data_IF_018302149683
#
_entry.id   IF_018302149683
#
_cell.length_a   1.000
_cell.length_b   1.000
_cell.length_c   1.000
_cell.angle_alpha   90.00
_cell.angle_beta   90.00
_cell.angle_gamma   90.00
#
_symmetry.space_group_name_H-M   'P 1'
#
loop_
_entity.id
_entity.type
_entity.pdbx_description
1 polymer ?
#
# COMPACT_ATOMS: atom_id res chain seq x y z
N UNK A 1 0.25 -10.79 2.21
CA UNK A 1 0.56 -9.85 2.59
C UNK A 1 2.23 -9.32 3.20
N UNK A 2 3.25 -10.43 2.90
CA UNK A 2 4.57 -10.49 2.82
C UNK A 2 4.67 -9.67 1.89
N UNK A 3 4.84 -9.73 0.48
CA UNK A 3 4.95 -8.77 -0.46
C UNK A 3 4.50 -7.46 -0.80
N UNK A 4 3.39 -7.00 -0.14
CA UNK A 4 3.06 -5.61 -0.21
C UNK A 4 3.93 -5.29 1.01
N UNK A 5 4.08 -5.67 1.86
CA UNK A 5 4.86 -5.03 3.03
C UNK A 5 6.06 -4.67 2.64
N UNK A 6 6.80 -5.35 1.96
CA UNK A 6 8.27 -5.54 1.05
C UNK A 6 8.06 -4.40 0.19
N UNK A 7 7.38 -4.20 -0.74
CA UNK A 7 7.05 -3.32 -1.50
C UNK A 7 7.13 -2.01 -0.97
N UNK A 8 6.46 -1.75 -0.52
CA UNK A 8 6.30 -0.62 0.52
C UNK A 8 7.44 -0.33 0.80
N UNK A 9 8.14 -0.94 1.83
CA UNK A 9 9.76 -0.81 2.54
C UNK A 9 10.26 -0.74 1.41
N UNK A 10 10.05 -1.22 0.27
CA UNK A 10 11.20 -0.47 -1.13
C UNK A 10 10.90 0.72 -1.43
N UNK A 11 9.62 1.37 -1.71
CA UNK A 11 9.01 2.54 -2.00
C UNK A 11 9.95 3.16 -1.20
N UNK A 12 10.06 3.55 -0.03
CA UNK A 12 10.65 4.35 0.82
C UNK A 12 12.27 4.32 0.43
N UNK A 13 12.50 3.73 -0.22
CA UNK A 13 14.11 3.65 -0.60
C UNK A 13 14.52 4.05 -2.38
N UNK A 14 13.79 4.04 -2.92
CA UNK A 14 13.76 4.98 -4.39
C UNK A 14 13.75 5.75 -4.16
N UNK A 15 14.53 6.30 -5.73
CA UNK A 15 15.06 7.65 -5.98
C UNK A 15 13.90 8.52 -6.08
N UNK A 16 14.08 9.73 -5.53
CA UNK A 16 12.01 10.93 -5.69
C UNK A 16 11.69 10.82 -7.12
N UNK A 17 12.76 10.59 -8.10
CA UNK A 17 12.09 10.53 -9.34
C UNK A 17 10.93 9.56 -9.72
N UNK A 18 12.15 8.14 -9.21
CA UNK A 18 10.88 6.90 -9.30
C UNK A 18 10.01 6.64 -8.53
N UNK A 19 9.52 7.25 -7.43
CA UNK A 19 8.17 7.18 -6.65
C UNK A 19 6.91 7.10 -6.77
N UNK A 20 6.73 8.33 -7.63
CA UNK A 20 5.36 8.57 -8.30
C UNK A 20 4.86 6.85 -9.14
N UNK A 21 6.35 6.73 -10.15
CA UNK A 21 5.44 5.73 -10.79
C UNK A 21 5.57 3.90 -9.65
N UNK A 22 6.34 4.05 -8.70
CA UNK A 22 6.55 3.10 -7.87
C UNK A 22 5.04 2.81 -7.24
N UNK A 23 4.77 4.21 -6.36
CA UNK A 23 3.12 4.20 -5.53
C UNK A 23 1.85 3.80 -6.84
N UNK A 24 2.23 4.12 -8.13
CA UNK A 24 1.23 3.19 -9.18
C UNK A 24 1.45 1.87 -9.07
N UNK A 25 2.69 1.31 -9.58
CA UNK A 25 2.58 0.02 -9.49
C UNK A 25 1.97 -0.99 -8.44
N UNK A 26 2.52 -0.56 -7.52
CA UNK A 26 2.09 -0.99 -5.89
C UNK A 26 0.80 -0.60 -5.61
N UNK A 27 0.09 -0.05 -5.98
CA UNK A 27 -1.71 0.34 -6.10
C UNK A 27 -2.08 -0.92 -7.16
N UNK A 28 -1.76 -0.78 -8.76
CA UNK A 28 -2.28 -1.71 -9.41
C UNK A 28 -2.27 -3.16 -9.24
N UNK A 29 -0.99 -3.25 -8.36
CA UNK A 29 -0.81 -4.77 -7.99
C UNK A 29 -1.64 -5.10 -6.97
N UNK A 30 -1.71 -4.43 -5.79
CA UNK A 30 -1.97 -4.66 -4.51
C UNK A 30 -3.60 -4.64 -4.08
N UNK A 31 -3.81 -3.02 -4.68
CA UNK A 31 -5.04 -2.42 -4.06
C UNK A 31 -6.34 -1.86 -5.17
N UNK A 32 -5.82 -1.90 -6.52
CA UNK A 32 -6.74 -1.70 -7.37
C UNK A 32 -7.52 -2.39 -7.63
N UNK A 33 -8.80 -1.98 -8.00
CA UNK A 33 -10.44 -2.80 -8.21
C UNK A 33 -9.81 -4.15 -9.25
N UNK A 34 -9.96 -5.55 -9.03
CA UNK A 34 -9.58 -6.62 -9.56
C UNK A 34 -8.09 -6.80 -9.88
N UNK A 35 -7.04 -6.03 -8.83
CA UNK A 35 -5.73 -6.41 -8.74
C UNK A 35 -5.36 -8.11 -8.10
N UNK A 36 -4.25 -8.30 -8.88
CA UNK A 36 -3.79 -9.35 -9.34
C UNK A 36 -3.51 -10.26 -8.34
N UNK A 37 -2.91 -9.03 -7.22
CA UNK A 37 -2.66 -10.48 -5.78
C UNK A 37 -3.45 -9.17 -4.70
N UNK A 38 -4.72 -8.78 -4.87
CA UNK A 38 -5.17 -7.72 -3.75
C UNK A 38 -4.96 -8.19 -2.49
N UNK A 39 -4.98 -7.30 -1.69
CA UNK A 39 -4.77 -7.66 -0.25
C UNK A 39 -6.14 -6.99 0.37
N UNK A 40 -6.87 -8.46 1.14
CA UNK A 40 -7.60 -7.65 2.05
C UNK A 40 -7.60 -6.76 3.03
N UNK A 41 -8.31 -5.25 2.49
CA UNK A 41 -8.26 -4.48 3.34
C UNK A 41 -9.72 -3.88 3.29
N UNK A 42 -10.36 -3.72 4.60
CA UNK A 42 -11.33 -3.16 4.87
C UNK A 42 -11.69 -1.69 4.51
N UNK A 43 -12.90 -1.42 3.95
CA UNK A 43 -13.00 -0.21 2.76
C UNK A 43 -13.16 0.74 3.28
N UNK A 44 -12.88 1.06 4.90
CA UNK A 44 -12.05 2.60 5.65
C UNK A 44 -10.59 2.47 5.35
N UNK A 45 -10.09 1.68 5.24
CA UNK A 45 -8.36 1.55 5.05
C UNK A 45 -8.21 1.98 3.21
N UNK A 46 -9.44 1.52 2.57
CA UNK A 46 -9.04 1.44 1.40
C UNK A 46 -9.49 3.26 0.58
N UNK A 47 -10.09 3.59 1.27
CA UNK A 47 -10.37 5.01 1.44
C UNK A 47 -9.43 6.07 1.51
N UNK A 48 -8.89 5.76 2.83
CA UNK A 48 -8.19 6.52 3.41
C UNK A 48 -6.72 6.19 2.31
N UNK A 49 -6.27 5.26 2.16
CA UNK A 49 -5.21 5.27 1.04
C UNK A 49 -5.63 5.70 -0.27
N UNK A 50 -6.70 5.43 -1.03
CA UNK A 50 -6.75 6.15 -1.91
C UNK A 50 -6.44 7.24 -2.38
N UNK A 51 -6.98 8.17 -1.17
CA UNK A 51 -6.67 9.79 -1.01
C UNK A 51 -5.17 9.75 -0.54
N UNK A 52 -4.19 9.30 0.15
CA UNK A 52 -2.88 9.29 -0.12
C UNK A 52 -2.54 9.26 -1.31
N UNK A 53 -2.79 8.00 -2.22
CA UNK A 53 -1.93 7.77 -3.46
C UNK A 53 -2.19 9.18 -3.84
N UNK A 54 -3.45 9.75 -4.23
CA UNK A 54 -3.06 11.46 -4.97
C UNK A 54 -2.11 12.28 -4.58
N UNK A 55 -1.29 12.00 -3.51
CA UNK A 55 -0.31 12.81 -2.95
C UNK A 55 0.94 12.22 -3.39
N UNK A 56 1.08 11.40 -3.78
CA UNK A 56 2.30 10.47 -4.32
C UNK A 56 3.60 10.74 -3.79
N UNK A 57 3.53 10.77 -2.19
CA UNK A 57 4.60 10.49 -1.58
C UNK A 57 5.10 9.40 -1.36
N UNK A 58 6.41 8.93 -0.74
CA UNK A 58 7.04 7.80 0.09
C UNK A 58 6.12 7.05 0.77
N UNK A 59 5.33 8.24 1.72
CA UNK A 59 4.54 7.62 3.00
C UNK A 59 3.11 7.13 2.52
N UNK A 60 2.70 7.32 1.03
CA UNK A 60 1.76 6.76 0.50
C UNK A 60 0.68 5.67 1.30
N UNK A 61 1.15 4.45 1.52
CA UNK A 61 1.01 3.40 1.87
C UNK A 61 1.46 3.09 3.29
N UNK A 62 1.89 4.51 4.15
CA UNK A 62 2.23 3.79 5.97
C UNK A 62 1.11 3.76 6.63
N UNK A 63 -0.26 4.45 6.43
CA UNK A 63 -1.26 4.09 6.61
C UNK A 63 -1.81 2.89 6.62
N UNK A 64 -1.57 2.17 5.53
CA UNK A 64 -1.93 0.74 4.68
C UNK A 64 -1.14 -0.29 5.52
N UNK A 65 0.22 -0.37 5.76
CA UNK A 65 1.31 -1.12 5.88
C UNK A 65 1.12 -0.80 7.38
N UNK A 66 0.66 -0.05 8.22
CA UNK A 66 0.33 -0.11 9.42
C UNK A 66 -0.97 -1.03 10.06
N UNK A 67 -1.93 -0.93 9.26
CA UNK A 67 -3.59 -1.60 9.71
C UNK A 67 -3.19 -3.14 8.96
N UNK A 68 -2.52 -3.73 7.84
CA UNK A 68 -2.44 -4.63 7.02
C UNK A 68 -1.74 -5.72 8.55
N UNK A 69 -0.85 -5.11 9.50
CA UNK A 69 -0.35 -5.80 10.63
C UNK A 69 -1.38 -6.42 11.63
N UNK A 70 -2.14 -4.88 11.81
CA UNK A 70 -3.03 -5.69 12.88
C UNK A 70 -4.11 -6.18 12.77
N UNK A 71 -4.38 -6.74 11.58
CA UNK A 71 -5.30 -7.72 11.50
C UNK A 71 -4.77 -9.20 11.14
N UNK A 72 -3.66 -8.89 11.35
CA UNK A 72 -2.85 -10.03 11.45
C UNK A 72 -2.67 -10.38 13.46
N UNK A 73 -2.34 -9.90 13.93
CA UNK A 73 -2.48 -9.60 15.38
C UNK A 73 -3.46 -10.19 16.21
N UNK A 74 -4.95 -9.85 15.73
CA UNK A 74 -6.64 -10.19 16.17
C UNK A 74 -7.18 -11.12 16.12
N UNK A 75 -6.08 -12.12 15.28
CA UNK A 75 -6.21 -13.59 14.92
C UNK A 75 -5.83 -14.34 15.84
N UNK A 76 -5.62 -14.13 16.71
CA UNK A 76 -4.81 -15.07 18.63
C UNK A 76 -5.55 -14.31 19.51
#
# INVERSE_FOLDING_TARGET
>A
MARFWLAVQDLKKQPLQDVAKRVEEIWQEFLAPGAPSAINLDSHSYERTSQNVKDGSRYTFEDAQSLALKDLTDDV
#
